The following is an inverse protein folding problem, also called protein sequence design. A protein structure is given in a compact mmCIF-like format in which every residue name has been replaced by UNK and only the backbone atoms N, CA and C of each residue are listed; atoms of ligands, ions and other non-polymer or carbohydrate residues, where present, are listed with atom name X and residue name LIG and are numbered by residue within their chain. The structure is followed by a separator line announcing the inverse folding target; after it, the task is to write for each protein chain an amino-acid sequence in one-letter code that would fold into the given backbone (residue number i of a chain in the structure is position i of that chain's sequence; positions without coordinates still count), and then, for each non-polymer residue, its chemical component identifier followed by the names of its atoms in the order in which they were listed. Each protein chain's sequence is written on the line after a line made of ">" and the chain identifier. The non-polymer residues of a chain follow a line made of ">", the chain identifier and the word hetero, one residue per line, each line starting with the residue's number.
data_IF_865958688593
#
_entry.id   IF_865958688593
#
_cell.length_a   1.000
_cell.length_b   1.000
_cell.length_c   1.000
_cell.angle_alpha   90.00
_cell.angle_beta   90.00
_cell.angle_gamma   90.00
#
_symmetry.space_group_name_H-M   'P 1'
#
loop_
_entity.id
_entity.type
_entity.pdbx_description
1 polymer ?
#
# COMPACT_ATOMS: atom_id res chain seq x y z
N UNK A 1 -18.21 -5.41 46.54
CA UNK A 1 -18.05 -4.74 44.90
C UNK A 1 -16.89 -4.08 44.37
N UNK A 2 -15.95 -4.88 44.32
CA UNK A 2 -14.59 -3.98 44.19
C UNK A 2 -14.58 -3.31 42.10
N UNK A 3 -15.04 -2.40 42.32
CA UNK A 3 -14.74 -1.53 40.76
C UNK A 3 -13.27 -1.48 40.59
N UNK A 4 -12.90 -2.54 39.07
CA UNK A 4 -11.85 -2.26 38.41
C UNK A 4 -11.47 -1.18 37.74
N UNK A 5 -11.09 0.00 38.04
CA UNK A 5 -10.72 0.72 36.86
C UNK A 5 -9.62 0.42 36.20
N UNK A 6 -9.82 0.59 34.91
CA UNK A 6 -9.64 0.13 33.50
C UNK A 6 -8.31 1.80 33.78
N UNK A 7 -7.40 1.41 33.89
CA UNK A 7 -6.53 2.96 33.50
C UNK A 7 -6.28 2.51 32.09
N UNK A 8 -7.26 3.40 31.31
CA UNK A 8 -6.35 3.31 29.70
C UNK A 8 -5.06 3.88 29.70
N UNK A 9 -4.25 3.41 29.82
CA UNK A 9 -2.60 3.98 29.32
C UNK A 9 -2.70 4.23 27.96
N UNK A 10 -2.30 5.67 27.70
CA UNK A 10 -2.40 6.31 26.84
C UNK A 10 -0.71 6.22 26.79
N UNK A 11 -0.66 5.48 25.05
CA UNK A 11 0.79 5.61 24.98
C UNK A 11 1.24 6.68 23.48
N UNK A 12 1.51 7.74 24.29
CA UNK A 12 2.07 8.81 23.24
C UNK A 12 3.26 8.17 22.43
N UNK A 13 2.29 7.98 21.02
CA UNK A 13 3.39 7.86 20.21
C UNK A 13 4.25 8.77 19.41
N UNK A 14 5.44 8.93 20.25
CA UNK A 14 6.55 9.94 19.42
C UNK A 14 7.41 9.68 18.60
N UNK A 15 6.46 8.91 17.32
CA UNK A 15 6.99 8.59 15.75
C UNK A 15 6.54 9.00 14.96
N UNK A 16 5.62 10.55 14.98
CA UNK A 16 4.63 10.52 14.33
C UNK A 16 5.89 11.74 13.20
N UNK A 17 6.26 11.35 11.99
CA UNK A 17 7.08 12.32 11.25
C UNK A 17 5.66 13.45 10.15
N UNK A 18 6.02 14.06 9.78
CA UNK A 18 5.13 14.91 8.83
C UNK A 18 6.08 14.93 7.42
N UNK A 19 5.77 14.82 6.79
CA UNK A 19 6.00 14.84 5.21
C UNK A 19 5.22 15.31 4.25
N UNK A 20 5.20 16.41 3.50
CA UNK A 20 4.37 17.35 2.69
C UNK A 20 3.09 17.71 3.58
N UNK A 21 2.99 18.11 4.74
CA UNK A 21 1.83 18.20 5.64
C UNK A 21 0.88 16.87 5.49
N UNK A 22 1.06 15.89 5.51
CA UNK A 22 0.85 14.42 6.20
C UNK A 22 0.93 14.09 7.14
N UNK A 23 0.24 13.23 8.05
CA UNK A 23 1.02 12.41 9.09
C UNK A 23 1.67 11.20 8.54
N UNK A 24 2.17 10.39 8.80
CA UNK A 24 2.87 8.90 8.68
C UNK A 24 3.08 8.68 9.77
N UNK A 25 2.60 7.46 10.48
CA UNK A 25 3.49 6.51 11.60
C UNK A 25 4.08 5.05 11.03
N UNK A 26 4.93 4.83 11.85
CA UNK A 26 5.73 3.43 11.10
C UNK A 26 5.54 2.39 12.33
N UNK A 27 4.09 1.72 11.67
CA UNK A 27 3.74 0.66 12.11
C UNK A 27 4.28 -0.25 13.07
N UNK A 28 5.81 -0.72 12.33
CA UNK A 28 6.88 -1.00 13.62
C UNK A 28 6.55 -0.73 15.05
N UNK A 29 6.90 0.40 15.10
CA UNK A 29 6.96 1.26 16.49
C UNK A 29 5.34 1.05 17.09
N UNK A 30 4.68 1.24 16.49
CA UNK A 30 3.41 0.69 16.91
C UNK A 30 3.03 -0.70 17.98
N UNK A 31 3.34 -1.96 17.20
CA UNK A 31 3.74 -3.23 17.41
C UNK A 31 4.19 -3.39 19.27
N UNK A 32 5.00 -2.39 19.40
CA UNK A 32 5.73 -2.11 20.84
C UNK A 32 4.32 -2.01 21.84
N UNK A 33 3.68 -1.57 21.75
CA UNK A 33 2.50 -0.87 22.19
C UNK A 33 1.81 -1.36 23.02
N UNK A 34 2.02 -1.37 25.04
CA UNK A 34 1.08 -2.11 25.80
C UNK A 34 0.05 -2.37 25.66
N UNK A 35 -1.02 -1.50 25.08
CA UNK A 35 -2.20 -1.10 24.72
C UNK A 35 -2.72 -2.00 23.49
N UNK A 36 -4.19 -3.02 23.97
CA UNK A 36 -4.88 -3.72 23.26
C UNK A 36 -5.48 -3.06 22.03
N UNK A 37 -5.42 -1.60 22.07
CA UNK A 37 -6.25 -1.04 20.94
C UNK A 37 -4.91 0.20 20.41
N UNK A 38 -5.26 0.92 19.54
CA UNK A 38 -4.22 1.71 19.39
C UNK A 38 -5.06 2.59 18.35
N UNK A 39 -4.48 4.14 19.02
CA UNK A 39 -5.51 5.78 18.05
C UNK A 39 -4.26 6.03 17.70
N UNK A 40 -4.59 6.19 16.18
CA UNK A 40 -3.73 7.40 15.60
C UNK A 40 -4.28 8.58 15.35
N UNK A 41 -3.35 9.55 15.98
CA UNK A 41 -4.14 11.23 16.34
C UNK A 41 -3.89 11.89 15.21
N UNK A 42 -4.43 12.67 14.95
CA UNK A 42 -3.70 14.23 13.81
C UNK A 42 -2.87 14.75 15.15
N UNK A 43 -2.08 16.27 14.73
CA UNK A 43 -1.08 16.60 15.85
C UNK A 43 -2.22 17.38 16.54
N UNK A 44 -3.65 17.79 16.03
CA UNK A 44 -4.31 18.23 17.02
C UNK A 44 -5.23 17.12 17.88
N UNK A 45 -5.02 16.03 17.91
CA UNK A 45 -5.69 15.30 18.83
C UNK A 45 -6.93 14.82 18.67
N UNK A 46 -7.04 14.92 17.05
CA UNK A 46 -8.13 14.40 16.37
C UNK A 46 -7.81 12.26 16.33
N UNK A 47 -8.30 11.71 16.70
CA UNK A 47 -8.37 10.34 16.32
C UNK A 47 -9.20 10.21 14.39
N UNK A 48 -8.06 9.61 14.05
CA UNK A 48 -8.15 9.75 12.68
C UNK A 48 -8.00 7.63 12.23
N UNK A 49 -7.96 7.41 13.13
CA UNK A 49 -7.89 6.05 12.47
C UNK A 49 -7.67 4.59 14.28
N UNK A 50 -9.04 4.29 14.20
CA UNK A 50 -8.78 3.20 15.48
C UNK A 50 -8.66 1.83 14.97
N UNK A 51 -7.35 1.00 15.80
CA UNK A 51 -7.18 0.09 15.30
C UNK A 51 -6.81 -1.44 16.28
N UNK A 52 -7.36 -2.46 16.36
CA UNK A 52 -7.08 -3.36 17.22
C UNK A 52 -5.86 -3.78 17.29
N UNK A 53 -4.89 -3.80 18.55
CA UNK A 53 -3.29 -4.44 18.17
C UNK A 53 -3.05 -5.63 17.83
N UNK A 54 -4.03 -6.71 17.65
CA UNK A 54 -4.20 -7.96 16.85
C UNK A 54 -4.05 -7.30 15.79
N UNK A 55 -4.96 -6.81 15.35
CA UNK A 55 -4.97 -6.89 13.95
C UNK A 55 -3.44 -5.86 12.92
N UNK A 56 -2.97 -4.82 14.43
CA UNK A 56 -1.69 -4.31 13.54
C UNK A 56 -0.36 -5.47 13.61
N UNK A 57 -0.38 -6.50 14.78
CA UNK A 57 0.39 -7.50 14.38
C UNK A 57 0.16 -8.52 12.88
N UNK A 58 -1.11 -8.68 12.75
CA UNK A 58 -1.28 -9.65 11.68
C UNK A 58 -0.59 -8.70 10.73
N UNK A 59 -1.40 -7.38 10.39
CA UNK A 59 -0.78 -6.59 9.20
C UNK A 59 1.07 -6.57 9.08
N UNK A 60 1.24 -6.26 10.93
CA UNK A 60 2.33 -6.95 10.29
C UNK A 60 3.88 -7.49 9.72
N UNK A 61 2.98 -8.96 10.28
CA UNK A 61 2.83 -10.30 10.17
C UNK A 61 3.22 -10.48 8.46
N UNK A 62 1.76 -10.35 8.10
CA UNK A 62 1.62 -10.37 6.59
C UNK A 62 2.32 -9.87 5.86
N UNK A 63 2.75 -8.19 5.80
CA UNK A 63 3.75 -7.50 5.28
C UNK A 63 5.48 -8.05 5.59
N UNK A 64 5.96 -8.73 6.50
CA UNK A 64 7.21 -9.58 6.65
C UNK A 64 7.32 -10.72 6.11
N UNK A 65 5.98 -11.35 5.48
CA UNK A 65 5.95 -12.45 5.01
C UNK A 65 6.33 -12.36 3.98
N UNK A 66 5.03 -11.46 3.12
CA UNK A 66 4.86 -10.63 1.48
C UNK A 66 6.87 -10.55 1.26
N UNK A 67 7.10 -9.17 1.88
CA UNK A 67 7.96 -8.85 1.61
C UNK A 67 9.35 -9.45 1.71
N UNK A 68 9.73 -10.58 2.73
CA UNK A 68 10.35 -11.81 2.21
C UNK A 68 10.59 -12.71 1.08
N UNK A 69 9.00 -12.84 0.83
CA UNK A 69 8.97 -13.42 -0.14
C UNK A 69 9.08 -13.13 -1.35
N UNK A 70 8.75 -11.77 -1.58
CA UNK A 70 9.48 -10.77 -2.89
C UNK A 70 10.99 -10.79 -2.86
N UNK A 71 11.72 -10.67 -1.47
CA UNK A 71 12.93 -10.24 -1.32
C UNK A 71 13.24 -9.00 -1.39
N UNK A 72 12.36 -8.37 -0.93
CA UNK A 72 12.34 -6.63 -0.81
C UNK A 72 12.26 -6.56 0.77
N UNK A 73 13.06 -5.62 1.42
CA UNK A 73 13.59 -4.35 2.38
C UNK A 73 12.48 -3.14 2.08
N UNK A 74 11.49 -3.37 2.84
CA UNK A 74 10.66 -2.32 3.03
C UNK A 74 9.87 -2.33 4.36
N UNK A 75 10.02 -0.68 4.94
CA UNK A 75 9.67 -0.48 6.10
C UNK A 75 7.74 -0.33 5.75
N UNK A 76 6.99 -0.64 6.36
CA UNK A 76 5.32 -0.66 6.38
C UNK A 76 4.95 0.87 6.85
N UNK A 77 4.41 1.90 6.57
CA UNK A 77 3.43 3.35 7.29
C UNK A 77 2.20 3.24 6.75
N UNK A 78 1.46 3.93 7.75
CA UNK A 78 0.66 4.13 7.57
C UNK A 78 0.34 5.86 7.50
N UNK A 79 -0.31 6.03 6.31
CA UNK A 79 -0.36 7.60 6.21
C UNK A 79 -1.86 8.22 6.60
N UNK A 80 -2.48 9.14 6.98
CA UNK A 80 -3.02 9.55 6.80
C UNK A 80 -4.19 10.26 5.59
N UNK A 81 -4.97 9.71 5.49
CA UNK A 81 -5.90 9.78 3.89
C UNK A 81 -7.38 9.07 4.15
N UNK A 82 -8.01 10.57 3.51
CA UNK A 82 -9.61 10.44 3.39
C UNK A 82 -10.17 9.52 2.07
N UNK A 83 -9.13 8.79 1.07
CA UNK A 83 -10.15 8.38 0.12
C UNK A 83 -8.89 7.31 0.24
N UNK A 84 -9.37 5.82 0.29
CA UNK A 84 -8.40 4.43 -0.12
C UNK A 84 -7.24 5.07 -0.90
N UNK A 85 -6.16 5.06 -0.48
CA UNK A 85 -4.92 4.62 -1.29
C UNK A 85 -3.97 4.18 -0.55
N UNK A 86 -2.88 3.43 -1.60
CA UNK A 86 -1.81 2.98 -1.04
C UNK A 86 -0.48 3.10 -2.08
N UNK A 87 0.46 2.82 -1.69
CA UNK A 87 1.93 3.30 -2.64
C UNK A 87 2.98 3.02 -2.31
N UNK A 88 4.01 2.57 -3.11
CA UNK A 88 5.17 2.15 -2.86
C UNK A 88 6.26 3.71 -3.04
N UNK A 89 7.19 3.99 -2.57
CA UNK A 89 8.65 5.11 -2.29
C UNK A 89 9.70 5.33 -1.37
N UNK A 90 9.84 5.77 -1.45
CA UNK A 90 11.21 6.57 -0.94
C UNK A 90 10.79 7.68 0.65
N UNK A 91 11.13 7.22 1.62
CA UNK A 91 11.09 7.69 2.89
C UNK A 91 12.58 7.83 3.49
N UNK A 92 12.92 9.24 3.83
CA UNK A 92 14.79 9.07 3.87
C UNK A 92 15.05 8.16 3.78
N UNK A 93 14.84 8.26 2.23
CA UNK A 93 16.18 7.58 1.57
C UNK A 93 15.62 5.53 1.63
N UNK A 94 14.35 4.82 2.41
CA UNK A 94 14.54 4.08 2.93
C UNK A 94 13.32 3.59 1.69
N UNK A 95 13.30 2.28 1.19
CA UNK A 95 11.90 2.06 0.90
C UNK A 95 11.04 1.39 1.68
N UNK A 96 9.34 2.52 1.09
CA UNK A 96 8.39 2.24 1.92
C UNK A 96 6.75 1.18 1.24
N UNK A 97 6.28 0.95 2.13
CA UNK A 97 5.53 0.55 1.55
C UNK A 97 3.87 1.58 2.53
N UNK A 98 3.29 1.97 1.52
CA UNK A 98 2.32 2.95 2.32
C UNK A 98 0.68 2.35 2.36
N UNK A 99 0.12 2.38 3.23
CA UNK A 99 -1.52 2.20 3.12
C UNK A 99 -2.32 3.56 4.30
N UNK A 100 -3.05 4.17 3.67
CA UNK A 100 -3.57 5.03 4.08
C UNK A 100 -5.03 4.62 4.93
N UNK A 101 -5.32 5.75 5.99
CA UNK A 101 -6.45 5.30 7.30
C UNK A 101 -8.02 4.71 6.14
N UNK A 102 -7.77 5.57 4.97
CA UNK A 102 -9.42 5.06 4.26
C UNK A 102 -8.99 3.75 3.77
N UNK A 103 -7.61 3.41 3.30
CA UNK A 103 -7.63 1.68 2.54
C UNK A 103 -8.22 1.21 4.12
N UNK A 104 -7.38 1.05 4.98
CA UNK A 104 -7.08 0.54 6.57
C UNK A 104 -8.92 0.59 6.62
N UNK A 105 -9.70 1.15 6.24
CA UNK A 105 -11.27 1.26 6.99
C UNK A 105 -11.79 0.60 6.01
N UNK A 106 -11.86 0.60 4.51
CA UNK A 106 -12.05 0.41 3.49
C UNK A 106 -12.13 -1.38 3.47
N UNK A 107 -10.92 -2.14 4.06
CA UNK A 107 -10.00 -3.35 3.99
C UNK A 107 -10.91 -3.65 5.16
N UNK A 108 -11.06 -3.06 6.23
CA UNK A 108 -11.46 -3.69 7.84
C UNK A 108 -10.61 -4.73 8.53
N UNK A 109 -11.03 -5.62 8.22
CA UNK A 109 -10.21 -7.13 9.39
C UNK A 109 -10.07 -7.61 8.75
N UNK A 110 -9.91 -7.78 6.86
CA UNK A 110 -9.40 -9.19 6.36
C UNK A 110 -8.34 -9.13 5.80
N UNK A 111 -7.57 -9.86 6.66
CA UNK A 111 -5.61 -9.64 6.25
C UNK A 111 -5.23 -10.74 5.24
N UNK A 112 -5.83 -11.40 4.42
CA UNK A 112 -5.56 -11.54 2.83
C UNK A 112 -5.76 -10.41 2.11
N UNK A 113 -6.79 -9.47 2.17
CA UNK A 113 -6.75 -8.78 1.37
C UNK A 113 -6.13 -7.39 1.36
N UNK A 114 -5.50 -6.61 3.03
CA UNK A 114 -4.13 -6.64 2.92
C UNK A 114 -2.61 -7.46 2.85
N UNK A 115 -2.76 -8.70 2.82
CA UNK A 115 -1.75 -9.47 2.11
C UNK A 115 -1.72 -9.45 0.78
N UNK A 116 -3.01 -9.17 0.08
CA UNK A 116 -3.17 -8.96 -1.30
C UNK A 116 -2.43 -7.74 -2.03
N UNK A 117 -2.98 -6.23 -1.23
CA UNK A 117 -2.97 -5.01 -1.69
C UNK A 117 -1.23 -5.17 -1.01
N UNK A 118 -0.22 -5.67 -0.28
CA UNK A 118 1.35 -5.58 0.08
C UNK A 118 1.70 -6.49 -0.65
N UNK A 119 0.96 -7.37 -1.28
CA UNK A 119 1.82 -8.12 -2.28
C UNK A 119 1.53 -7.32 -3.78
N UNK A 120 1.23 -6.81 -3.90
CA UNK A 120 1.76 -6.18 -5.40
C UNK A 120 1.67 -4.63 -5.38
N UNK A 121 2.38 -4.38 -4.06
CA UNK A 121 3.15 -3.19 -3.92
C UNK A 121 4.28 -3.80 -3.43
N UNK A 122 4.53 -5.29 -3.14
CA UNK A 122 6.12 -5.17 -3.17
C UNK A 122 6.34 -5.84 -4.38
N UNK A 123 5.54 -5.95 -5.39
CA UNK A 123 6.06 -6.81 -6.53
C UNK A 123 6.36 -5.34 -7.27
N UNK A 124 5.58 -4.44 -6.88
CA UNK A 124 6.69 -2.85 -7.68
C UNK A 124 7.96 -2.68 -7.02
N UNK A 125 8.21 -2.82 -6.26
CA UNK A 125 9.77 -2.50 -5.80
C UNK A 125 10.86 -4.34 -6.22
N UNK A 126 10.34 -5.42 -6.28
CA UNK A 126 10.44 -6.32 -6.63
C UNK A 126 11.03 -5.84 -8.20
N UNK A 127 10.12 -5.92 -8.83
CA UNK A 127 10.10 -5.87 -10.26
C UNK A 127 11.28 -4.44 -11.02
N UNK A 128 11.22 -3.71 -10.19
CA UNK A 128 11.96 -2.21 -10.30
C UNK A 128 11.19 -1.48 -11.15
N UNK A 129 9.71 -1.66 -11.01
CA UNK A 129 9.00 -0.41 -11.58
C UNK A 129 8.88 0.76 -10.90
N UNK A 130 9.59 0.64 -9.97
CA UNK A 130 9.63 2.32 -8.92
C UNK A 130 10.97 2.74 -9.64
N UNK A 131 11.92 2.27 -9.61
CA UNK A 131 12.91 2.53 -10.18
C UNK A 131 12.81 3.38 -11.53
N UNK A 132 11.92 2.45 -12.74
CA UNK A 132 12.02 2.59 -14.30
C UNK A 132 10.83 4.06 -14.09
N UNK A 133 9.66 4.22 -12.87
CA UNK A 133 9.09 5.34 -12.99
C UNK A 133 9.74 6.34 -12.70
N UNK A 134 10.66 6.34 -11.90
CA UNK A 134 11.76 7.43 -11.41
C UNK A 134 12.57 7.95 -12.28
N UNK A 135 12.92 7.26 -13.25
CA UNK A 135 13.77 7.28 -14.50
C UNK A 135 13.15 8.05 -15.57
N UNK A 136 11.66 7.83 -15.91
CA UNK A 136 11.58 8.04 -16.86
C UNK A 136 10.34 9.76 -16.28
N UNK A 137 9.81 9.36 -15.17
CA UNK A 137 9.72 11.07 -14.45
C UNK A 137 10.79 12.09 -14.01
N UNK A 138 12.13 11.90 -13.99
CA UNK A 138 13.24 12.78 -14.27
C UNK A 138 13.05 12.95 -15.47
N UNK A 139 13.53 12.38 -16.27
CA UNK A 139 13.46 12.41 -17.99
C UNK A 139 12.58 13.65 -18.49
N UNK A 140 11.59 13.29 -18.03
CA UNK A 140 9.92 13.93 -18.44
C UNK A 140 10.20 15.27 -18.36
N UNK A 141 11.00 15.85 -16.72
CA UNK A 141 11.05 16.61 -15.91
C UNK A 141 12.40 17.31 -16.77
N UNK A 142 13.47 16.83 -17.03
CA UNK A 142 14.49 17.49 -17.76
C UNK A 142 14.25 17.71 -19.45
N UNK A 143 13.48 17.04 -20.19
CA UNK A 143 12.81 17.78 -20.99
C UNK A 143 11.99 18.84 -20.85
N UNK A 144 10.83 18.53 -20.05
CA UNK A 144 9.96 19.81 -19.61
C UNK A 144 10.73 21.16 -19.30
N UNK A 145 12.02 21.14 -18.29
CA UNK A 145 13.35 21.86 -18.02
C UNK A 145 13.69 23.06 -19.29
N UNK A 146 14.31 22.03 -20.34
CA UNK A 146 14.67 22.57 -21.27
C UNK A 146 13.66 22.85 -22.41
N UNK A 147 12.57 22.34 -22.54
CA UNK A 147 11.37 22.98 -23.45
C UNK A 147 11.24 24.50 -22.46
N UNK A 148 10.71 24.76 -21.51
CA UNK A 148 10.60 25.43 -20.65
C UNK A 148 11.42 26.71 -20.14
N UNK A 149 12.84 26.75 -20.71
CA UNK A 149 14.11 27.49 -20.46
C UNK A 149 13.97 28.07 -21.57
N UNK A 150 13.75 26.87 -23.26
CA UNK A 150 13.53 27.78 -24.16
C UNK A 150 12.49 28.38 -24.50
N UNK A 151 11.58 27.63 -24.05
CA UNK A 151 10.42 28.54 -24.56
C UNK A 151 10.48 30.30 -23.28
N UNK A 152 10.90 30.86 -22.46
CA UNK A 152 11.28 31.85 -21.47
C UNK A 152 12.07 32.46 -22.78
N UNK A 153 12.96 32.33 -23.05
CA UNK A 153 14.16 33.10 -24.26
C UNK A 153 13.01 33.80 -25.22
N UNK A 154 11.96 33.09 -25.63
CA UNK A 154 10.93 33.57 -26.53
C UNK A 154 9.84 34.04 -26.06
N UNK A 155 9.68 34.79 -24.59
CA UNK A 155 8.95 35.86 -23.61
C UNK A 155 7.93 35.12 -23.58
N UNK A 156 7.46 33.62 -23.58
CA UNK A 156 6.24 33.01 -23.40
C UNK A 156 6.48 32.73 -21.81
N UNK A 157 5.41 32.73 -21.30
CA UNK A 157 5.59 32.45 -19.49
C UNK A 157 5.67 31.06 -19.35
N UNK A 158 6.08 30.63 -19.09
CA UNK A 158 6.14 28.69 -19.03
C UNK A 158 5.42 28.91 -17.94
N UNK A 159 4.53 29.48 -17.25
CA UNK A 159 3.85 29.53 -16.16
C UNK A 159 2.80 28.39 -15.93
N UNK A 160 3.43 27.28 -15.28
CA UNK A 160 2.26 26.31 -14.94
C UNK A 160 2.90 24.88 -15.23
N UNK A 161 3.93 24.70 -15.72
CA UNK A 161 4.34 23.13 -16.10
C UNK A 161 4.98 22.77 -15.19
N UNK A 162 4.28 21.76 -14.53
CA UNK A 162 5.14 20.88 -13.28
C UNK A 162 5.84 21.45 -11.98
N UNK A 163 4.99 22.44 -11.10
CA UNK A 163 5.59 22.49 -10.03
C UNK A 163 4.99 22.31 -8.72
N UNK A 164 5.30 21.50 -8.04
CA UNK A 164 4.99 21.16 -6.54
C UNK A 164 4.46 19.32 -6.51
N UNK A 165 5.32 18.19 -7.06
CA UNK A 165 5.57 17.15 -6.38
C UNK A 165 7.03 16.84 -5.73
N UNK A 166 6.93 16.89 -4.78
CA UNK A 166 8.07 16.68 -3.87
C UNK A 166 8.59 15.04 -4.14
N UNK A 167 9.72 15.40 -4.31
CA UNK A 167 10.57 14.54 -4.72
C UNK A 167 10.50 13.40 -4.47
N UNK A 168 9.73 13.12 -3.30
CA UNK A 168 10.61 11.26 -3.03
C UNK A 168 8.99 10.79 -2.68
N UNK A 169 7.47 10.99 -3.26
CA UNK A 169 6.60 10.53 -3.59
C UNK A 169 6.41 10.08 -5.21
N UNK A 170 6.51 8.80 -5.69
CA UNK A 170 6.35 8.40 -7.15
C UNK A 170 5.03 8.74 -7.06
N UNK A 171 4.13 9.87 -7.69
CA UNK A 171 3.53 9.81 -8.59
C UNK A 171 3.26 9.12 -9.89
N UNK A 172 4.11 8.14 -10.24
CA UNK A 172 3.65 7.42 -11.11
C UNK A 172 2.77 6.76 -11.32
N UNK A 173 1.65 6.72 -12.68
CA UNK A 173 1.28 5.33 -13.43
C UNK A 173 1.85 4.70 -13.71
N UNK A 174 1.82 3.70 -13.34
CA UNK A 174 2.51 2.15 -13.91
C UNK A 174 1.49 1.86 -15.48
N UNK A 175 2.78 1.28 -15.56
CA UNK A 175 1.89 0.90 -16.91
C UNK A 175 1.18 -0.44 -16.97
N UNK A 176 0.09 -0.89 -17.68
CA UNK A 176 -0.92 -1.90 -17.67
C UNK A 176 0.06 -3.16 -18.00
N UNK A 177 1.34 -3.14 -18.12
CA UNK A 177 2.19 -4.70 -17.89
C UNK A 177 3.18 -4.78 -16.80
N UNK A 178 3.39 -3.19 -16.04
CA UNK A 178 3.90 -3.18 -15.07
C UNK A 178 2.53 -3.42 -13.74
N UNK A 179 1.43 -3.52 -14.35
CA UNK A 179 0.36 -3.60 -13.23
C UNK A 179 -0.06 -5.15 -13.36
N UNK A 180 0.09 -5.66 -14.55
CA UNK A 180 -0.32 -7.32 -14.65
C UNK A 180 0.53 -8.12 -13.95
N UNK A 181 2.38 -7.07 -14.27
CA UNK A 181 3.53 -8.04 -13.61
C UNK A 181 3.07 -8.05 -12.25
N UNK A 182 2.83 -6.68 -11.56
CA UNK A 182 2.69 -6.55 -10.06
C UNK A 182 1.48 -7.75 -10.02
N UNK A 183 0.38 -7.98 -9.77
CA UNK A 183 -0.50 -9.17 -9.75
C UNK A 183 -0.17 -10.27 -10.09
N UNK A 184 0.80 -10.65 -10.81
CA UNK A 184 0.92 -11.92 -10.94
C UNK A 184 2.12 -12.52 -10.06
N UNK A 185 2.93 -12.02 -9.79
CA UNK A 185 4.04 -11.81 -8.35
C UNK A 185 3.33 -11.74 -7.00
N UNK A 186 2.39 -10.81 -6.95
CA UNK A 186 1.16 -10.20 -5.65
C UNK A 186 0.74 -11.42 -5.59
N UNK A 187 0.12 -12.45 -6.66
CA UNK A 187 -0.52 -13.64 -5.89
C UNK A 187 0.50 -14.44 -5.59
N UNK A 188 1.51 -14.75 -6.44
CA UNK A 188 3.09 -16.01 -6.00
C UNK A 188 3.13 -15.81 -4.62
N UNK A 189 3.31 -14.36 -4.25
CA UNK A 189 3.82 -14.15 -2.79
C UNK A 189 3.16 -14.31 -1.77
N UNK A 190 1.48 -14.26 -2.54
CA UNK A 190 0.32 -14.49 -1.36
C UNK A 190 0.07 -16.29 -1.44
N UNK A 191 0.82 -16.97 -2.27
CA UNK A 191 0.79 -18.43 -2.22
C UNK A 191 1.75 -18.81 -1.39
N UNK A 192 3.37 -18.30 -1.65
CA UNK A 192 4.16 -18.96 -0.89
C UNK A 192 4.42 -18.48 0.25
N UNK A 193 3.30 -17.89 0.57
CA UNK A 193 3.34 -16.90 2.14
C UNK A 193 1.87 -17.35 2.90
N UNK A 194 0.81 -18.59 2.55
CA UNK A 194 0.11 -19.07 3.00
C UNK A 194 -1.43 -17.93 3.17
N UNK A 195 -1.88 -17.30 2.58
CA UNK A 195 -2.66 -16.31 2.12
C UNK A 195 -3.78 -16.47 1.25
N UNK A 196 -4.96 -16.64 1.15
CA UNK A 196 -6.00 -16.97 0.20
C UNK A 196 -5.91 -15.78 -1.02
N UNK A 197 -5.35 -16.16 -2.21
CA UNK A 197 -4.89 -15.06 -3.35
C UNK A 197 -6.24 -14.88 -4.03
N UNK A 198 -7.85 -15.46 -3.43
CA UNK A 198 -8.68 -14.38 -4.07
C UNK A 198 -9.24 -13.21 -3.20
N UNK A 199 -8.72 -13.01 -2.28
CA UNK A 199 -8.22 -11.94 -1.55
C UNK A 199 -8.16 -10.80 -2.43
N UNK A 200 -7.27 -10.86 -3.39
CA UNK A 200 -6.96 -9.82 -4.82
C UNK A 200 -8.10 -9.68 -5.37
N UNK A 201 -8.87 -10.68 -5.84
CA UNK A 201 -10.08 -10.68 -6.73
C UNK A 201 -11.21 -9.43 -5.78
N UNK A 202 -11.08 -10.34 -4.60
CA UNK A 202 -12.19 -9.21 -3.58
C UNK A 202 -11.93 -7.93 -3.37
N UNK A 203 -10.73 -7.60 -3.00
CA UNK A 203 -10.15 -6.19 -3.23
C UNK A 203 -10.11 -5.40 -4.30
N UNK A 204 -10.01 -5.85 -5.40
CA UNK A 204 -10.14 -4.91 -6.83
C UNK A 204 -12.06 -4.84 -7.00
N UNK A 205 -12.70 -5.81 -7.05
CA UNK A 205 -14.06 -5.49 -6.63
C UNK A 205 -14.53 -5.28 -5.53
N UNK A 206 -14.31 -4.69 -4.49
CA UNK A 206 -14.41 -3.75 -3.25
C UNK A 206 -14.43 -2.69 -4.18
N UNK A 207 -12.86 -2.05 -4.41
CA UNK A 207 -12.48 -0.80 -4.78
C UNK A 207 -13.35 -0.28 -6.05
N UNK A 208 -14.10 -1.13 -6.83
CA UNK A 208 -14.55 -0.47 -8.20
C UNK A 208 -16.62 -0.70 -7.35
N UNK A 209 -16.71 -1.05 -6.23
CA UNK A 209 -17.84 -0.96 -5.63
C UNK A 209 -18.75 0.35 -4.06
N UNK A 210 -17.29 1.34 -4.76
CA UNK A 210 -17.29 1.91 -3.89
C UNK A 210 -18.18 2.83 -4.31
N UNK A 211 -19.57 3.37 -3.70
CA UNK A 211 -20.70 4.51 -4.17
C UNK A 211 -20.20 5.84 -4.98
N UNK A 212 -20.86 6.08 -5.28
CA UNK A 212 -20.98 8.15 -5.39
C UNK A 212 -20.11 8.57 -6.31
N UNK A 213 -18.93 7.63 -7.34
CA UNK A 213 -18.37 8.03 -7.93
C UNK A 213 -16.84 8.06 -6.89
N UNK A 214 -16.71 7.76 -5.89
CA UNK A 214 -15.45 8.17 -4.86
C UNK A 214 -14.00 7.51 -6.17
N UNK A 215 -13.37 8.81 -6.16
CA UNK A 215 -12.26 8.55 -7.17
C UNK A 215 -11.51 8.13 -5.99
N UNK A 216 -11.02 6.64 -6.45
CA UNK A 216 -10.04 5.93 -5.14
C UNK A 216 -8.84 6.06 -5.80
N UNK A 217 -7.72 6.77 -5.07
CA UNK A 217 -6.42 7.46 -5.24
C UNK A 217 -5.94 6.46 -6.22
N UNK A 218 -5.96 5.61 -5.30
CA UNK A 218 -5.18 4.36 -5.79
C UNK A 218 -5.59 3.54 -7.13
N UNK A 219 -6.72 3.45 -8.02
CA UNK A 219 -7.32 3.23 -8.70
C UNK A 219 -6.51 4.44 -10.08
N UNK A 220 -6.01 5.62 -9.66
CA UNK A 220 -5.58 6.72 -10.91
C UNK A 220 -4.07 5.90 -10.80
N UNK A 221 -3.47 5.64 -9.70
CA UNK A 221 -1.76 4.99 -9.99
C UNK A 221 -2.15 3.62 -10.66
N UNK A 222 -2.49 2.64 -10.08
CA UNK A 222 -3.06 1.46 -10.27
C UNK A 222 -3.94 1.15 -10.73
N UNK A 223 -4.20 1.56 -12.52
CA UNK A 223 -5.78 1.26 -12.95
C UNK A 223 -6.60 -0.15 -12.74
N UNK A 224 -7.65 -0.14 -12.12
CA UNK A 224 -8.27 -1.56 -11.96
C UNK A 224 -8.90 -1.39 -13.04
N UNK A 225 -9.39 -2.62 -13.75
CA UNK A 225 -10.72 -2.97 -14.56
C UNK A 225 -11.01 -4.24 -14.38
N UNK A 226 -12.37 -4.50 -14.86
CA UNK A 226 -12.86 -5.95 -15.00
C UNK A 226 -11.77 -6.85 -15.86
N UNK A 227 -10.93 -6.22 -16.64
CA UNK A 227 -10.24 -7.17 -17.43
C UNK A 227 -8.96 -7.87 -16.22
N UNK A 228 -8.50 -6.72 -15.43
CA UNK A 228 -7.91 -7.10 -14.50
C UNK A 228 -8.44 -8.39 -13.32
N UNK A 229 -9.61 -8.29 -13.11
CA UNK A 229 -9.86 -8.92 -12.17
C UNK A 229 -10.61 -10.15 -12.74
N UNK A 230 -10.33 -10.45 -14.17
CA UNK A 230 -10.67 -11.75 -15.02
C UNK A 230 -9.40 -12.13 -15.15
N UNK A 231 -8.57 -11.66 -15.16
CA UNK A 231 -7.16 -11.97 -15.28
C UNK A 231 -6.40 -12.49 -14.39
N UNK A 232 -6.31 -11.90 -13.30
CA UNK A 232 -6.52 -12.56 -11.93
C UNK A 232 -7.42 -13.54 -11.32
N UNK A 233 -8.38 -13.94 -11.65
CA UNK A 233 -9.21 -15.29 -11.80
C UNK A 233 -8.35 -16.22 -12.18
N UNK A 234 -8.22 -15.97 -13.46
CA UNK A 234 -7.99 -17.02 -14.50
C UNK A 234 -6.22 -17.60 -14.12
N UNK A 235 -5.43 -16.32 -13.31
CA UNK A 235 -4.19 -16.94 -12.90
C UNK A 235 -4.51 -17.55 -11.47
N UNK A 236 -5.42 -17.15 -10.73
CA UNK A 236 -5.28 -17.78 -9.63
C UNK A 236 -5.80 -19.24 -10.07
N UNK A 237 -6.56 -19.62 -10.59
CA UNK A 237 -7.15 -20.59 -11.05
C UNK A 237 -6.02 -21.71 -11.27
N UNK A 238 -5.67 -21.71 -12.66
CA UNK A 238 -4.05 -21.94 -12.78
C UNK A 238 -2.78 -21.72 -12.30
N UNK A 239 -2.86 -21.67 -10.97
CA UNK A 239 -1.57 -21.83 -10.17
C UNK A 239 -2.23 -22.58 -8.71
N UNK A 240 -3.43 -22.68 -8.36
CA UNK A 240 -4.50 -23.54 -7.78
C UNK A 240 -4.16 -25.00 -8.58
N UNK A 241 -4.15 -25.22 -9.63
CA UNK A 241 -4.33 -26.28 -10.36
C UNK A 241 -2.84 -27.20 -10.84
N UNK A 242 -1.52 -25.88 -10.89
CA UNK A 242 0.06 -26.62 -10.29
C UNK A 242 0.31 -27.00 -9.22
N UNK A 243 -0.69 -26.40 -8.14
CA UNK A 243 -0.13 -27.08 -6.70
C UNK A 243 -0.48 -28.54 -6.45
N UNK A 244 0.47 -29.29 -6.14
CA UNK A 244 0.28 -31.17 -6.18
C UNK A 244 -0.79 -30.99 -4.65
N UNK A 245 -1.98 -31.82 -4.73
CA UNK A 245 -3.08 -31.90 -3.98
C UNK A 245 -2.00 -32.00 -2.57
N UNK A 246 -1.92 -31.34 -1.37
CA UNK A 246 -1.91 -31.16 -0.03
C UNK A 246 -2.18 -32.44 0.19
N UNK A 247 -1.10 -33.57 0.72
CA UNK A 247 -1.50 -34.76 1.54
C UNK A 247 -2.22 -34.43 2.33
N UNK A 248 -3.29 -35.36 2.23
CA UNK A 248 -4.63 -35.70 3.23
C UNK A 248 -4.31 -35.64 4.27
N UNK A 249 -4.18 -35.04 5.23
CA UNK A 249 -3.94 -34.93 7.01
C UNK A 249 -4.30 -36.57 7.01
N UNK A 250 -3.63 -37.47 7.35
CA UNK A 250 -3.90 -38.54 8.43
C UNK A 250 -4.32 -38.16 9.78
N UNK A 251 -5.63 -37.81 9.91
CA UNK A 251 -6.09 -37.81 11.19
C UNK A 251 -5.30 -39.12 12.15
N UNK A 252 -4.40 -38.65 13.07
CA UNK A 252 -4.13 -39.75 14.17
C UNK A 252 -5.46 -40.22 14.77
N UNK A 253 -5.63 -41.40 14.41
CA UNK A 253 -6.54 -41.89 15.64
C UNK A 253 -5.96 -42.62 16.58
#
# INVERSE_FOLDING_TARGET
>A
MKLAVMAAIWVWVAGCSTFQGRLFWRLRELALAPSPVIEFQSPKGKIVLTMNAQTVNKLLLAHFRITRSAGVQAELVIAEGERPNAFVGLMTGRRVVTINTAMIIMIGDDIDEFAALLGHEAAHWAKGHVDAGRLRSSTIQAVGNLIGAGLSMTGIPAAGLITGLGADMIDSTFSRDDEREADAFGVEYMLATGFDPEAAVRLHERMLKLPGGVRVPFLSTHPSSEERIDNLKKLIAAKKTQQPAEPERLDDR
#
